data_IF_312470533846
#
_entry.id   IF_312470533846
#
_cell.length_a   1.000
_cell.length_b   1.000
_cell.length_c   1.000
_cell.angle_alpha   90.00
_cell.angle_beta   90.00
_cell.angle_gamma   90.00
#
_symmetry.space_group_name_H-M   'P 1'
#
loop_
_entity.id
_entity.type
_entity.pdbx_description
1 polymer ?
#
# COMPACT_ATOMS: atom_id res chain seq x y z
N UNK A 1 65.72 10.78 -28.74
CA UNK A 1 64.54 11.59 -28.89
C UNK A 1 62.79 11.06 -29.33
N UNK A 2 63.00 10.04 -28.66
CA UNK A 2 61.56 9.12 -29.49
C UNK A 2 60.01 9.62 -29.10
N UNK A 3 58.96 9.94 -30.14
CA UNK A 3 58.05 10.71 -29.57
C UNK A 3 57.20 9.06 -29.76
N UNK A 4 56.40 8.61 -28.54
CA UNK A 4 55.67 7.54 -28.21
C UNK A 4 53.97 8.25 -28.88
N UNK A 5 53.38 7.67 -30.03
CA UNK A 5 52.26 8.00 -30.21
C UNK A 5 51.34 7.09 -29.70
N UNK A 6 50.41 7.58 -28.65
CA UNK A 6 49.52 6.27 -27.92
C UNK A 6 48.06 6.43 -29.29
N UNK A 7 48.05 5.35 -29.56
CA UNK A 7 46.76 5.00 -29.98
C UNK A 7 45.28 4.41 -29.20
N UNK A 8 44.95 5.45 -28.64
CA UNK A 8 43.37 4.67 -27.89
C UNK A 8 42.30 4.15 -28.53
N UNK A 9 42.52 3.29 -28.08
CA UNK A 9 41.05 2.09 -28.72
C UNK A 9 40.06 2.11 -27.72
N UNK A 10 38.69 3.03 -28.88
CA UNK A 10 37.29 2.87 -28.39
C UNK A 10 37.25 1.73 -28.42
N UNK A 11 36.63 1.04 -27.01
CA UNK A 11 36.00 -0.08 -26.79
C UNK A 11 34.60 0.07 -26.39
N UNK A 12 33.93 -0.53 -27.63
CA UNK A 12 32.72 -0.32 -27.78
C UNK A 12 32.02 -1.43 -27.06
N UNK A 13 31.20 -1.27 -25.88
CA UNK A 13 30.43 -2.31 -25.24
C UNK A 13 29.52 -2.20 -25.29
N UNK A 14 28.87 -3.27 -25.98
CA UNK A 14 27.63 -3.84 -26.35
C UNK A 14 26.92 -4.42 -25.40
N UNK A 15 25.97 -3.80 -24.90
CA UNK A 15 24.68 -3.81 -23.78
C UNK A 15 23.82 -4.66 -24.82
N UNK A 16 24.30 -5.77 -24.09
CA UNK A 16 22.81 -6.96 -24.40
C UNK A 16 21.78 -7.09 -23.16
N UNK A 17 21.00 -6.34 -24.04
CA UNK A 17 19.34 -6.65 -23.30
C UNK A 17 19.15 -7.76 -23.06
N UNK A 18 19.21 -9.02 -22.27
CA UNK A 18 18.98 -9.89 -22.28
C UNK A 18 17.47 -10.02 -22.02
N UNK A 19 16.35 -10.92 -22.92
CA UNK A 19 15.20 -10.91 -22.70
C UNK A 19 15.00 -11.53 -21.53
N UNK A 20 14.36 -11.28 -20.33
CA UNK A 20 14.29 -12.06 -19.31
C UNK A 20 13.20 -13.09 -19.65
N UNK A 21 13.86 -14.38 -19.24
CA UNK A 21 12.58 -15.32 -19.00
C UNK A 21 11.96 -15.72 -18.13
N UNK A 22 10.47 -15.26 -18.33
CA UNK A 22 9.58 -15.30 -17.37
C UNK A 22 9.71 -16.51 -16.39
N UNK A 23 9.53 -16.75 -14.61
CA UNK A 23 10.13 -17.83 -14.23
C UNK A 23 8.57 -18.43 -14.98
N UNK A 24 9.09 -19.91 -14.41
CA UNK A 24 7.88 -20.87 -15.36
C UNK A 24 6.78 -20.78 -14.02
N UNK A 25 5.75 -20.46 -14.86
CA UNK A 25 4.29 -19.81 -14.11
C UNK A 25 4.12 -21.35 -13.30
N UNK A 26 4.14 -21.93 -11.79
CA UNK A 26 4.22 -23.05 -11.43
C UNK A 26 2.60 -23.34 -11.16
N UNK A 27 1.90 -23.65 -12.20
CA UNK A 27 0.35 -23.62 -12.44
C UNK A 27 0.10 -25.03 -11.28
N UNK A 28 -0.80 -24.67 -10.33
CA UNK A 28 -1.31 -25.05 -9.18
C UNK A 28 -2.02 -26.34 -9.73
N UNK A 29 -0.94 -27.43 -9.16
CA UNK A 29 -1.54 -29.25 -9.40
C UNK A 29 -1.89 -29.23 -7.87
N UNK A 30 -3.28 -28.66 -7.15
CA UNK A 30 -3.16 -29.11 -6.12
C UNK A 30 -4.21 -30.77 -6.68
N UNK A 31 -3.47 -31.51 -6.24
CA UNK A 31 -4.02 -32.97 -6.82
C UNK A 31 -5.14 -33.58 -5.99
N UNK A 32 -6.41 -34.10 -6.68
CA UNK A 32 -7.30 -34.77 -5.97
C UNK A 32 -6.74 -35.19 -4.27
N UNK A 33 -5.81 -35.81 -4.11
CA UNK A 33 -5.13 -36.31 -3.10
C UNK A 33 -5.11 -35.27 -1.51
N UNK A 34 -5.08 -33.72 -1.91
CA UNK A 34 -5.03 -32.88 -0.87
C UNK A 34 -6.58 -32.47 -0.02
N UNK A 35 -7.13 -32.88 -1.46
CA UNK A 35 -8.69 -32.42 -0.81
C UNK A 35 -9.25 -33.54 -0.03
N UNK A 36 -9.17 -35.11 -0.25
CA UNK A 36 -9.59 -35.65 0.44
C UNK A 36 -8.77 -36.20 1.45
N UNK A 37 -7.35 -35.58 1.56
CA UNK A 37 -6.95 -35.66 3.14
C UNK A 37 -7.80 -34.42 4.18
N UNK A 38 -7.74 -33.02 3.44
CA UNK A 38 -8.57 -31.62 4.55
C UNK A 38 -9.91 -32.57 4.39
N UNK A 39 -10.70 -32.85 3.53
CA UNK A 39 -11.91 -32.96 4.38
C UNK A 39 -12.18 -33.93 5.18
N UNK A 40 -10.98 -35.28 5.30
CA UNK A 40 -10.66 -36.20 6.42
C UNK A 40 -10.71 -35.57 7.57
N UNK A 41 -9.65 -34.69 7.77
CA UNK A 41 -9.58 -33.69 9.02
C UNK A 41 -10.51 -32.96 9.79
N UNK A 42 -11.37 -32.34 8.35
CA UNK A 42 -12.83 -31.99 9.17
C UNK A 42 -13.58 -32.69 9.42
N UNK A 43 -13.63 -33.77 8.87
CA UNK A 43 -15.03 -34.79 9.59
C UNK A 43 -14.24 -35.00 11.08
N UNK A 44 -12.95 -35.29 11.04
CA UNK A 44 -12.53 -36.06 12.20
C UNK A 44 -12.40 -35.17 13.31
N UNK A 45 -12.42 -33.99 13.58
CA UNK A 45 -11.78 -32.94 14.37
C UNK A 45 -12.95 -32.13 14.42
N UNK A 46 -13.63 -31.66 13.01
CA UNK A 46 -14.60 -30.36 13.44
C UNK A 46 -16.33 -30.65 13.11
N UNK A 47 -16.29 -32.07 12.43
CA UNK A 47 -18.06 -32.29 12.28
C UNK A 47 -18.51 -32.84 14.18
N UNK A 48 -17.57 -33.32 14.61
CA UNK A 48 -18.00 -33.73 16.28
C UNK A 48 -19.14 -32.71 16.53
N UNK A 49 -18.69 -31.40 17.16
CA UNK A 49 -19.10 -30.23 17.61
C UNK A 49 -20.06 -29.05 16.60
N UNK A 50 -19.52 -29.46 15.04
CA UNK A 50 -20.14 -28.82 14.09
C UNK A 50 -20.87 -28.97 13.71
N UNK A 51 -22.09 -30.00 13.87
CA UNK A 51 -22.98 -30.48 12.63
C UNK A 51 -24.39 -30.00 13.02
N UNK A 52 -25.65 -30.60 12.63
CA UNK A 52 -26.74 -30.01 12.40
C UNK A 52 -27.44 -30.71 14.00
N UNK A 53 -27.26 -30.93 14.72
CA UNK A 53 -27.38 -31.61 15.96
C UNK A 53 -26.93 -30.69 17.04
N UNK A 54 -25.76 -30.15 16.69
CA UNK A 54 -24.86 -30.14 18.20
C UNK A 54 -24.68 -28.37 17.57
N UNK A 55 -24.92 -28.03 16.48
CA UNK A 55 -24.64 -26.58 15.93
C UNK A 55 -23.53 -25.71 16.66
N UNK A 56 -22.48 -25.98 17.59
CA UNK A 56 -21.48 -25.21 18.53
C UNK A 56 -21.37 -23.61 17.88
N UNK A 57 -21.26 -23.03 18.37
CA UNK A 57 -21.44 -21.47 17.47
C UNK A 57 -22.01 -20.96 16.53
N UNK A 58 -23.29 -21.88 16.28
CA UNK A 58 -24.25 -21.90 14.90
C UNK A 58 -23.70 -22.02 13.59
N UNK A 59 -23.05 -23.12 14.26
CA UNK A 59 -21.93 -23.49 12.54
C UNK A 59 -22.02 -24.91 12.61
N UNK A 60 -22.13 -25.20 11.69
CA UNK A 60 -22.29 -26.85 10.69
C UNK A 60 -21.53 -27.00 9.74
N UNK A 61 -20.79 -28.01 9.69
CA UNK A 61 -19.38 -28.15 8.70
C UNK A 61 -19.66 -29.89 8.47
N UNK A 62 -20.98 -30.46 8.59
CA UNK A 62 -21.49 -31.66 8.20
C UNK A 62 -21.60 -32.22 6.73
N UNK A 63 -22.21 -30.66 5.99
CA UNK A 63 -22.15 -31.39 4.68
C UNK A 63 -21.53 -29.99 3.62
N UNK A 64 -20.37 -29.66 4.27
CA UNK A 64 -19.49 -28.64 3.59
C UNK A 64 -18.97 -29.11 2.39
N UNK A 65 -18.92 -28.95 1.08
CA UNK A 65 -18.22 -29.36 0.04
C UNK A 65 -16.73 -28.34 0.16
N UNK A 66 -15.98 -28.70 0.90
CA UNK A 66 -14.41 -28.27 0.01
C UNK A 66 -14.06 -27.70 -1.18
N UNK A 67 -14.64 -27.90 -2.26
CA UNK A 67 -14.20 -27.74 -3.30
C UNK A 67 -15.09 -26.59 -3.49
N UNK A 68 -16.23 -26.21 -2.53
CA UNK A 68 -16.65 -24.56 -2.64
C UNK A 68 -16.19 -23.78 -1.92
N UNK A 69 -14.96 -24.05 -1.12
CA UNK A 69 -14.69 -23.58 0.03
C UNK A 69 -14.89 -21.46 -0.22
N UNK A 70 -14.56 -21.29 -1.64
CA UNK A 70 -14.38 -19.51 -2.18
C UNK A 70 -15.55 -19.40 -1.99
N UNK A 71 -16.71 -19.96 -2.15
CA UNK A 71 -18.55 -19.53 -2.38
C UNK A 71 -18.56 -18.48 -1.07
N UNK A 72 -18.50 -19.37 -0.44
CA UNK A 72 -18.22 -19.28 1.52
C UNK A 72 -17.52 -18.77 1.98
N UNK A 73 -16.68 -17.66 1.46
CA UNK A 73 -15.64 -17.09 1.97
C UNK A 73 -15.63 -16.27 2.97
N UNK A 74 -16.52 -15.57 3.79
CA UNK A 74 -16.84 -15.23 4.87
C UNK A 74 -16.82 -16.46 6.35
N UNK A 75 -17.32 -17.80 6.32
CA UNK A 75 -17.76 -18.54 6.98
C UNK A 75 -16.58 -19.22 7.21
N UNK A 76 -15.23 -19.39 5.89
CA UNK A 76 -13.89 -19.99 6.11
C UNK A 76 -12.87 -19.24 6.73
N UNK A 77 -13.32 -18.14 6.34
CA UNK A 77 -12.32 -16.97 6.96
C UNK A 77 -12.28 -17.20 8.68
N UNK A 78 -13.71 -17.44 9.41
CA UNK A 78 -13.79 -17.24 10.74
C UNK A 78 -13.33 -18.75 10.84
N UNK A 79 -13.32 -19.79 10.32
CA UNK A 79 -12.73 -21.26 10.64
C UNK A 79 -11.46 -20.81 10.25
N UNK A 80 -10.59 -20.06 9.77
CA UNK A 80 -9.39 -19.61 9.73
C UNK A 80 -8.52 -18.94 10.66
N UNK A 81 -9.48 -18.29 11.31
CA UNK A 81 -8.86 -17.26 12.34
C UNK A 81 -9.16 -17.68 13.26
N UNK A 82 -9.92 -18.85 13.90
CA UNK A 82 -9.65 -19.86 14.98
C UNK A 82 -8.70 -20.45 14.64
N UNK A 83 -8.48 -21.36 13.54
CA UNK A 83 -7.18 -22.25 12.99
C UNK A 83 -5.87 -21.54 13.55
N UNK A 84 -5.61 -20.08 12.91
CA UNK A 84 -4.48 -19.26 13.29
C UNK A 84 -4.41 -18.77 14.86
N UNK A 85 -5.59 -19.23 15.80
CA UNK A 85 -5.34 -18.62 16.89
C UNK A 85 -5.03 -19.64 17.89
N UNK A 86 -5.09 -21.21 17.21
CA UNK A 86 -4.98 -22.25 17.95
C UNK A 86 -6.41 -22.62 18.98
N UNK A 87 -7.16 -21.96 18.51
CA UNK A 87 -8.99 -22.00 19.27
C UNK A 87 -9.48 -23.16 19.33
N UNK A 88 -9.40 -23.85 18.02
CA UNK A 88 -9.87 -24.50 17.59
C UNK A 88 -9.01 -26.20 17.47
N UNK A 89 -9.52 -27.28 17.32
CA UNK A 89 -10.02 -27.94 18.51
C UNK A 89 -10.36 -27.37 19.65
N UNK A 90 -11.12 -27.42 20.31
CA UNK A 90 -10.95 -26.57 22.16
C UNK A 90 -9.95 -27.72 22.66
N UNK A 91 -9.13 -26.86 23.90
CA UNK A 91 -8.54 -27.95 25.12
C UNK A 91 -9.04 -28.73 25.36
N UNK A 92 -8.65 -29.96 25.52
CA UNK A 92 -9.10 -31.19 25.77
C UNK A 92 -9.55 -32.00 25.19
N UNK A 93 -9.92 -31.59 23.38
CA UNK A 93 -10.31 -32.46 22.46
C UNK A 93 -8.77 -32.95 21.35
N UNK A 94 -9.29 -34.42 20.81
CA UNK A 94 -8.17 -34.93 20.11
C UNK A 94 -7.73 -33.50 19.42
N UNK A 95 -6.63 -33.16 18.95
CA UNK A 95 -6.57 -32.52 17.79
C UNK A 95 -5.45 -32.96 16.58
N UNK A 96 -5.75 -33.02 15.35
CA UNK A 96 -4.70 -33.23 14.28
C UNK A 96 -3.12 -32.93 14.68
N UNK A 97 -2.48 -33.99 13.49
CA UNK A 97 -1.09 -33.27 13.93
C UNK A 97 -0.55 -31.95 13.70
N UNK A 98 0.82 -31.14 13.74
CA UNK A 98 0.92 -29.97 13.89
C UNK A 98 0.87 -29.86 12.02
N UNK A 99 1.78 -30.79 11.28
CA UNK A 99 1.20 -30.65 10.15
C UNK A 99 0.27 -30.61 9.22
N UNK A 100 -0.84 -31.86 9.20
CA UNK A 100 -2.04 -31.58 9.02
C UNK A 100 -2.66 -30.38 9.54
N UNK A 101 -2.63 -29.72 10.50
CA UNK A 101 -3.53 -28.13 11.30
C UNK A 101 -2.89 -27.37 10.64
N UNK A 102 -1.72 -27.26 10.38
CA UNK A 102 -1.11 -26.55 9.37
C UNK A 102 -1.37 -26.49 8.32
N UNK A 103 -1.38 -27.81 7.45
CA UNK A 103 -1.84 -28.05 6.16
C UNK A 103 -3.39 -27.98 6.10
N UNK A 104 -4.40 -28.11 6.80
CA UNK A 104 -5.30 -28.06 6.53
C UNK A 104 -5.46 -26.13 6.88
N UNK A 105 -5.00 -25.11 7.19
CA UNK A 105 -5.49 -24.15 7.77
C UNK A 105 -4.75 -23.01 6.03
N UNK A 106 -3.54 -23.29 5.87
CA UNK A 106 -2.69 -22.87 4.43
C UNK A 106 -3.60 -23.40 3.81
N UNK A 107 -4.02 -24.21 3.28
CA UNK A 107 -4.56 -24.77 2.08
C UNK A 107 -6.58 -23.72 1.97
N UNK A 108 -6.75 -23.91 3.36
CA UNK A 108 -8.19 -22.89 3.10
C UNK A 108 -7.98 -21.49 2.60
N UNK A 109 -6.87 -21.31 3.49
CA UNK A 109 -6.17 -19.27 3.09
C UNK A 109 -6.20 -19.28 1.14
N UNK A 110 -5.14 -20.16 0.96
CA UNK A 110 -5.09 -20.44 -0.43
C UNK A 110 -6.40 -20.40 -1.37
N UNK A 111 -6.72 -21.30 -0.95
CA UNK A 111 -8.24 -21.33 -1.69
C UNK A 111 -9.10 -20.06 -1.46
N UNK A 112 -8.92 -19.62 -0.59
CA UNK A 112 -10.43 -18.15 -0.75
C UNK A 112 -9.66 -17.38 -1.02
N UNK A 113 -7.83 -17.02 -1.11
CA UNK A 113 -7.43 -15.80 -1.71
C UNK A 113 -7.56 -16.36 -3.13
N UNK A 114 -7.18 -17.67 -4.03
CA UNK A 114 -7.55 -17.48 -5.39
C UNK A 114 -8.05 -17.00 -6.08
N UNK A 115 -9.59 -17.13 -5.50
CA UNK A 115 -10.53 -16.50 -5.99
C UNK A 115 -11.37 -15.54 -5.62
N UNK A 116 -10.29 -14.71 -4.48
CA UNK A 116 -10.75 -13.34 -3.74
C UNK A 116 -10.83 -12.46 -5.19
N UNK A 117 -11.82 -11.57 -5.09
CA UNK A 117 -11.00 -10.01 -5.71
C UNK A 117 -10.79 -9.33 -4.93
N UNK A 118 -9.19 -8.82 -5.21
CA UNK A 118 -8.25 -7.58 -4.66
C UNK A 118 -9.36 -6.39 -4.09
N UNK A 119 -9.55 -5.89 -2.53
CA UNK A 119 -10.05 -4.97 -2.19
C UNK A 119 -9.51 -4.35 -1.41
N UNK A 120 -8.49 -2.91 -2.09
CA UNK A 120 -7.79 -2.63 -1.45
C UNK A 120 -7.97 -1.16 -0.73
N UNK A 121 -9.67 -1.45 -0.55
CA UNK A 121 -10.68 -0.15 0.36
C UNK A 121 -10.54 1.01 -0.51
N UNK A 122 -10.93 1.65 0.13
CA UNK A 122 -10.70 3.85 -0.42
C UNK A 122 -9.71 4.13 -0.18
N UNK A 123 -9.02 5.00 -0.66
CA UNK A 123 -7.96 5.99 -0.31
C UNK A 123 -9.26 7.58 -0.74
N UNK A 124 -9.31 8.08 0.98
CA UNK A 124 -9.11 8.95 0.57
C UNK A 124 -8.14 9.91 0.29
N UNK A 125 -8.39 11.45 0.09
CA UNK A 125 -7.46 12.50 -0.32
C UNK A 125 -6.98 12.85 1.09
N UNK A 126 -5.66 13.07 0.88
CA UNK A 126 -5.26 13.43 1.91
C UNK A 126 -4.41 14.65 1.56
N UNK A 127 -4.18 16.14 2.42
CA UNK A 127 -3.35 17.03 2.18
C UNK A 127 -1.71 16.40 2.53
N UNK A 128 -0.53 16.85 1.90
CA UNK A 128 0.76 16.92 2.61
C UNK A 128 0.83 17.40 4.14
N UNK A 129 1.02 16.81 5.14
CA UNK A 129 1.54 17.43 6.30
C UNK A 129 2.86 18.88 6.12
N UNK A 130 2.81 18.90 6.96
CA UNK A 130 4.24 20.20 7.21
C UNK A 130 5.62 19.20 6.68
N UNK A 131 5.71 17.84 6.91
CA UNK A 131 6.88 17.30 7.33
C UNK A 131 7.11 16.52 5.75
N UNK A 132 5.64 16.37 5.12
CA UNK A 132 5.64 15.87 3.91
C UNK A 132 5.35 16.98 2.90
N UNK A 133 5.48 18.27 3.47
CA UNK A 133 5.55 19.30 2.39
C UNK A 133 7.04 19.74 2.23
N UNK A 134 7.60 20.11 3.52
CA UNK A 134 9.08 20.28 3.22
C UNK A 134 9.86 18.91 2.89
N UNK A 135 9.88 18.01 2.57
CA UNK A 135 9.84 17.34 1.63
C UNK A 135 9.23 17.19 0.13
N UNK A 136 8.73 17.42 -0.10
CA UNK A 136 8.36 18.46 -1.57
C UNK A 136 8.61 19.14 -2.03
N UNK A 137 8.56 19.99 -1.47
CA UNK A 137 9.69 21.24 -1.94
C UNK A 137 11.19 21.56 -1.63
N UNK A 138 11.69 20.22 -0.90
CA UNK A 138 13.47 20.22 -1.29
C UNK A 138 13.51 19.44 -2.05
N UNK A 139 12.30 18.14 -2.58
CA UNK A 139 12.66 17.55 -3.79
C UNK A 139 12.15 18.36 -5.59
N UNK A 140 11.70 19.11 -5.41
CA UNK A 140 11.38 20.18 -6.67
C UNK A 140 11.74 20.95 -6.58
N UNK A 141 12.58 21.81 -5.94
CA UNK A 141 13.26 22.65 -5.85
C UNK A 141 14.60 23.10 -4.73
N UNK A 142 15.02 21.97 -4.41
CA UNK A 142 16.28 21.45 -3.83
C UNK A 142 16.21 22.89 -2.91
N UNK A 143 14.96 23.52 -1.75
CA UNK A 143 14.76 24.03 -0.89
C UNK A 143 15.18 23.36 0.38
N UNK A 144 15.72 24.28 1.41
CA UNK A 144 15.83 23.51 2.66
C UNK A 144 14.78 24.56 3.25
N UNK A 145 13.43 24.06 3.78
CA UNK A 145 12.57 25.08 4.57
C UNK A 145 12.15 24.70 6.08
N UNK A 146 12.03 25.56 6.76
CA UNK A 146 11.56 24.79 8.18
C UNK A 146 9.78 25.33 7.93
N UNK A 147 8.79 24.11 8.39
CA UNK A 147 7.18 24.44 7.53
C UNK A 147 6.72 25.09 8.62
N UNK A 148 7.30 24.51 10.13
CA UNK A 148 6.77 25.45 11.04
C UNK A 148 6.36 26.80 10.68
N UNK A 149 7.19 27.65 10.16
CA UNK A 149 6.87 29.08 9.83
C UNK A 149 6.15 29.24 8.90
N UNK A 150 5.34 28.69 8.24
CA UNK A 150 4.87 28.50 7.12
C UNK A 150 3.16 27.91 7.41
N UNK A 151 3.33 26.75 7.85
CA UNK A 151 1.88 26.01 8.12
C UNK A 151 1.42 25.92 9.66
N UNK A 152 -0.01 25.69 9.65
CA UNK A 152 -0.39 25.25 11.25
C UNK A 152 0.36 23.55 11.71
N UNK A 153 0.21 23.34 13.12
CA UNK A 153 0.32 22.07 12.96
C UNK A 153 -0.55 21.47 12.92
N UNK A 154 -0.30 19.94 12.47
CA UNK A 154 -1.32 18.88 12.14
C UNK A 154 -1.80 18.28 13.05
N UNK A 155 -2.77 17.78 13.06
CA UNK A 155 -3.44 16.72 14.36
C UNK A 155 -2.67 15.73 13.57
N UNK A 156 -2.58 15.24 15.19
CA UNK A 156 -2.11 13.85 14.86
C UNK A 156 -3.25 12.78 15.51
N UNK A 157 -2.98 11.68 15.21
CA UNK A 157 -4.28 10.58 15.07
C UNK A 157 -3.50 9.33 15.22
N UNK A 158 -3.84 8.41 16.44
CA UNK A 158 -2.86 7.04 17.44
C UNK A 158 -1.40 7.26 16.89
N UNK A 159 -0.55 8.51 17.09
CA UNK A 159 0.35 8.84 17.41
C UNK A 159 1.11 9.08 15.38
N UNK A 160 0.03 9.13 14.85
CA UNK A 160 0.88 9.34 13.76
C UNK A 160 -0.20 10.70 13.13
N UNK A 161 0.89 11.48 12.31
CA UNK A 161 0.38 12.86 11.22
C UNK A 161 -0.13 12.95 9.99
N UNK A 162 0.09 11.80 9.45
CA UNK A 162 -0.10 11.68 8.35
C UNK A 162 -1.33 10.68 7.54
N UNK A 163 -2.50 10.92 8.60
CA UNK A 163 -3.87 9.61 8.93
C UNK A 163 -4.02 11.03 8.23
N UNK A 164 -5.38 10.21 6.79
CA UNK A 164 -5.79 11.20 5.92
C UNK A 164 -6.97 11.53 6.26
N UNK A 165 -7.44 10.80 7.75
CA UNK A 165 -9.02 11.05 7.89
C UNK A 165 -8.81 12.20 8.82
N UNK A 166 -7.29 12.68 9.12
CA UNK A 166 -7.78 13.25 10.44
C UNK A 166 -7.20 14.98 9.73
N UNK A 167 -5.92 14.78 8.44
CA UNK A 167 -6.17 15.44 7.06
C UNK A 167 -6.73 16.42 6.72
N UNK A 168 -7.78 17.01 7.37
CA UNK A 168 -9.31 17.94 7.02
C UNK A 168 -8.51 19.07 6.33
N UNK A 169 -9.11 19.86 5.66
CA UNK A 169 -8.50 21.16 4.74
C UNK A 169 -9.41 22.38 5.03
N UNK A 170 -9.32 23.11 5.82
CA UNK A 170 -9.98 24.58 5.76
C UNK A 170 -9.59 25.52 5.19
N UNK A 171 -10.83 26.29 4.90
CA UNK A 171 -10.56 27.36 4.12
C UNK A 171 -9.29 28.56 4.21
N UNK A 172 -8.92 28.32 5.64
CA UNK A 172 -7.94 28.96 6.54
C UNK A 172 -6.44 28.27 6.05
N UNK A 173 -6.79 27.44 5.80
CA UNK A 173 -5.15 26.33 5.64
C UNK A 173 -5.03 26.41 4.44
N UNK A 174 -6.24 26.95 3.86
CA UNK A 174 -5.61 26.89 2.22
C UNK A 174 -5.32 28.23 2.07
N UNK A 175 -5.63 29.20 2.30
CA UNK A 175 -5.00 30.76 2.44
C UNK A 175 -3.29 30.78 2.89
N UNK A 176 -2.94 29.72 4.00
CA UNK A 176 -1.87 29.70 4.48
C UNK A 176 -0.90 29.15 3.51
N UNK A 177 -1.31 28.05 2.45
CA UNK A 177 -0.51 27.50 2.02
C UNK A 177 -0.07 28.25 0.70
N UNK A 178 -0.83 28.88 0.04
CA UNK A 178 -0.71 30.14 -0.84
C UNK A 178 -0.15 31.13 -0.64
N UNK A 179 0.02 31.21 0.56
CA UNK A 179 0.73 32.52 1.27
C UNK A 179 2.27 31.74 1.35
N UNK A 180 2.18 30.11 1.80
CA UNK A 180 3.67 29.67 2.19
C UNK A 180 4.56 29.65 0.25
N UNK A 181 3.49 29.08 -0.42
CA UNK A 181 3.88 28.69 -1.94
C UNK A 181 4.44 29.84 -2.75
N UNK A 182 3.55 31.07 -2.19
CA UNK A 182 4.19 32.48 -3.01
C UNK A 182 5.12 32.94 -2.20
N UNK A 183 6.14 32.85 -1.09
CA UNK A 183 7.34 33.19 -0.33
C UNK A 183 8.24 31.96 -0.90
N UNK A 184 7.63 30.73 -0.99
CA UNK A 184 9.07 29.17 -1.34
C UNK A 184 9.53 29.92 -2.87
N UNK A 185 8.25 30.58 -3.75
CA UNK A 185 8.42 30.33 -5.34
C UNK A 185 9.40 31.84 -5.21
N UNK A 186 9.46 32.85 -4.55
CA UNK A 186 10.69 33.80 -4.52
C UNK A 186 11.84 33.61 -4.25
N UNK A 187 11.50 32.41 -3.00
CA UNK A 187 13.11 31.65 -2.70
C UNK A 187 13.61 31.24 -3.79
N UNK A 188 13.02 30.16 -4.30
CA UNK A 188 13.21 29.07 -5.28
C UNK A 188 14.08 30.13 -6.70
N UNK A 189 13.19 31.04 -7.57
CA UNK A 189 13.60 31.96 -8.27
C UNK A 189 14.85 33.03 -8.04
N UNK A 190 14.72 33.36 -6.82
CA UNK A 190 16.33 33.75 -6.43
C UNK A 190 15.81 35.34 -6.85
N UNK A 191 16.88 36.24 -6.24
CA UNK A 191 16.78 37.60 -6.39
C UNK A 191 18.14 37.63 -7.72
N UNK A 192 17.26 37.29 -9.10
CA UNK A 192 18.23 37.92 -10.08
C UNK A 192 17.37 39.82 -10.56
N UNK A 193 18.65 40.56 -9.96
CA UNK A 193 18.63 41.90 -10.46
C UNK A 193 17.28 42.39 -11.06
N UNK A 194 15.90 42.53 -10.43
CA UNK A 194 15.08 43.36 -11.68
C UNK A 194 15.06 44.82 -10.71
N UNK A 195 14.67 45.49 -11.19
CA UNK A 195 14.32 47.03 -10.60
C UNK A 195 12.99 47.24 -10.22
N UNK A 196 13.41 47.52 -8.97
CA UNK A 196 11.77 48.30 -7.73
C UNK A 196 11.01 48.87 -9.21
N UNK A 197 10.06 48.67 -9.27
CA UNK A 197 8.91 49.28 -9.62
C UNK A 197 9.07 50.49 -10.44
N UNK A 198 9.52 50.34 -12.03
CA UNK A 198 9.18 51.21 -13.06
C UNK A 198 7.75 52.69 -13.28
N UNK A 199 7.82 53.31 -12.34
CA UNK A 199 6.59 54.45 -13.05
C UNK A 199 6.27 54.46 -14.20
N UNK A 200 5.29 54.16 -14.47
CA UNK A 200 5.41 54.55 -16.50
C UNK A 200 4.56 55.45 -16.21
N UNK A 201 4.77 57.10 -16.29
CA UNK A 201 3.98 57.87 -16.71
C UNK A 201 3.57 58.33 -17.79
N UNK A 202 2.60 57.37 -18.27
CA UNK A 202 2.13 57.99 -19.54
C UNK A 202 2.19 59.39 -19.90
N UNK A 203 2.90 59.72 -20.68
CA UNK A 203 2.76 61.11 -21.32
C UNK A 203 1.39 61.99 -21.72
N UNK A 204 1.14 62.86 -20.99
CA UNK A 204 -0.41 63.25 -21.16
C UNK A 204 -0.28 63.66 -22.79
N UNK A 205 -1.35 63.24 -23.44
CA UNK A 205 -1.45 63.79 -24.87
C UNK A 205 -1.88 65.66 -24.68
N UNK A 206 -1.51 66.46 -25.22
CA UNK A 206 -1.45 67.62 -25.70
C UNK A 206 -2.36 67.95 -26.79
N UNK A 207 -2.69 66.83 -27.57
CA UNK A 207 -3.44 67.12 -28.56
C UNK A 207 -4.56 68.27 -28.64
N UNK A 208 -5.15 67.87 -27.40
CA UNK A 208 -6.60 67.87 -27.19
C UNK A 208 -6.60 69.61 -26.56
N UNK A 209 -5.88 70.62 -26.32
CA UNK A 209 -5.54 71.65 -25.65
C UNK A 209 -5.26 73.09 -27.34
#
# INVERSE_FOLDING_TARGET
MRRAVLCAGIAILSVFYGCGEAPPEQGSTLTVVDFAAHSAVVQQYCVGCHNEQNRTANLSLENVDLALVSQDAELWEKVIRKLRAGMMPPPGMPRPSLADYNGLRDWLENEIDRKAEPNPGTKILHRLNRTEYANAIHDLLDLEIDPAMFLPADDSSRGFDNIAGSLTISPTLLETYVTAATKIARMAVGFWNTPTESLYIKRTDSSQN
#
